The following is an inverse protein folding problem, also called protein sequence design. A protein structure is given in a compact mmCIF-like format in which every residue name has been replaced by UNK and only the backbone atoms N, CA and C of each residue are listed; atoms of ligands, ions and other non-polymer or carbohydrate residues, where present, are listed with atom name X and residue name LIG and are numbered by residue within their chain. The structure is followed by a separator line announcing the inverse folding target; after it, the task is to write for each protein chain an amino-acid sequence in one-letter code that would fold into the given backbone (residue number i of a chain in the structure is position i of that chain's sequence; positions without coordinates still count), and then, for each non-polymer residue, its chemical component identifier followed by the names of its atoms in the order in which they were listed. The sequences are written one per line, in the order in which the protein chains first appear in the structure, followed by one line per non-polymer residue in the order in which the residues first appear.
data_IF_040721218593
#
_entry.id   IF_040721218593
#
_cell.length_a   1.000
_cell.length_b   1.000
_cell.length_c   1.000
_cell.angle_alpha   90.00
_cell.angle_beta   90.00
_cell.angle_gamma   90.00
#
_symmetry.space_group_name_H-M   'P 1'
#
loop_
_entity.id
_entity.type
_entity.pdbx_description
1 polymer ?
#
# COMPACT_ATOMS: atom_id res chain seq x y z
N UNK A 1 39.07 39.42 -21.69
CA UNK A 1 37.89 39.33 -22.60
C UNK A 1 38.03 38.05 -23.22
N UNK A 2 37.16 37.81 -22.95
CA UNK A 2 37.18 36.60 -23.97
C UNK A 2 35.59 35.92 -23.91
N UNK A 3 34.38 36.62 -24.54
CA UNK A 3 32.59 36.05 -24.50
C UNK A 3 33.38 35.14 -25.65
N UNK A 4 33.36 34.01 -25.34
CA UNK A 4 33.10 33.22 -26.83
C UNK A 4 31.66 32.89 -26.59
N UNK A 5 31.15 33.74 -27.81
CA UNK A 5 29.88 33.50 -27.93
C UNK A 5 29.11 32.35 -28.86
N UNK A 6 28.90 31.22 -27.93
CA UNK A 6 28.24 30.25 -28.42
C UNK A 6 27.27 30.35 -29.44
N UNK A 7 27.52 29.97 -30.93
CA UNK A 7 26.39 29.67 -32.00
C UNK A 7 25.78 28.59 -32.02
N UNK A 8 26.81 27.81 -32.00
CA UNK A 8 26.33 26.45 -32.15
C UNK A 8 27.08 25.39 -31.11
N UNK A 9 25.90 24.02 -31.17
CA UNK A 9 26.09 22.75 -30.58
C UNK A 9 28.05 22.11 -30.58
N UNK A 10 28.56 22.63 -31.90
CA UNK A 10 30.08 22.30 -31.79
C UNK A 10 30.61 23.15 -30.85
N UNK A 11 30.24 24.78 -30.47
CA UNK A 11 31.07 25.22 -29.90
C UNK A 11 30.99 25.16 -28.74
N UNK A 12 30.07 24.26 -27.89
CA UNK A 12 29.68 23.19 -26.59
C UNK A 12 30.77 22.85 -26.35
N UNK A 13 31.03 21.83 -27.70
CA UNK A 13 31.61 20.57 -27.33
C UNK A 13 33.10 20.73 -27.56
N UNK A 14 33.45 21.73 -28.07
CA UNK A 14 35.00 22.28 -28.38
C UNK A 14 35.40 23.33 -27.22
N UNK A 15 34.76 23.49 -25.95
CA UNK A 15 35.01 24.56 -24.98
C UNK A 15 35.81 23.49 -23.87
N UNK A 16 36.87 23.86 -23.58
CA UNK A 16 37.71 22.75 -22.64
C UNK A 16 37.09 23.05 -21.64
N UNK A 17 36.43 24.05 -20.88
CA UNK A 17 35.71 23.65 -20.10
C UNK A 17 34.50 23.04 -19.79
N UNK A 18 34.14 22.25 -20.86
CA UNK A 18 32.99 21.50 -20.93
C UNK A 18 33.64 19.52 -20.62
N UNK A 19 34.65 19.49 -21.41
CA UNK A 19 35.52 18.23 -20.73
C UNK A 19 35.92 18.47 -19.13
N UNK A 20 35.91 18.93 -18.42
CA UNK A 20 36.02 19.66 -17.20
C UNK A 20 34.83 18.93 -16.70
N UNK A 21 33.65 19.42 -17.08
CA UNK A 21 32.21 19.39 -16.75
C UNK A 21 31.76 17.82 -16.72
N UNK A 22 32.28 17.23 -17.64
CA UNK A 22 31.86 15.79 -18.35
C UNK A 22 32.42 14.57 -17.69
N UNK A 23 33.84 14.84 -16.83
CA UNK A 23 34.53 14.36 -16.33
C UNK A 23 33.52 13.77 -15.41
N UNK A 24 32.92 12.15 -15.16
CA UNK A 24 32.19 11.35 -14.41
C UNK A 24 33.01 11.35 -13.47
N UNK A 25 32.99 11.63 -11.77
CA UNK A 25 33.81 10.82 -10.78
C UNK A 25 33.39 9.92 -10.26
N UNK A 26 34.43 8.79 -10.51
CA UNK A 26 34.10 7.40 -10.37
C UNK A 26 33.54 7.45 -8.75
N UNK A 27 31.83 6.89 -8.88
CA UNK A 27 31.04 6.72 -8.06
C UNK A 27 32.15 5.54 -6.66
N UNK A 28 32.03 6.42 -5.48
CA UNK A 28 32.89 6.02 -4.61
C UNK A 28 32.03 4.53 -4.25
N UNK A 29 32.79 3.47 -4.56
CA UNK A 29 32.54 1.64 -3.86
C UNK A 29 32.19 2.01 -2.46
N UNK A 30 30.94 2.18 -1.90
CA UNK A 30 31.23 1.91 -0.45
C UNK A 30 31.09 0.01 -0.52
N UNK A 31 31.90 -0.50 -0.28
CA UNK A 31 32.54 -1.56 0.27
C UNK A 31 31.53 -2.31 1.65
N UNK A 32 31.06 -3.65 1.45
CA UNK A 32 29.85 -3.42 2.20
C UNK A 32 30.44 -4.05 3.56
N UNK A 33 30.92 -3.10 4.29
CA UNK A 33 30.98 -3.05 6.02
C UNK A 33 29.85 -3.81 6.24
N UNK A 34 29.28 -4.93 6.86
CA UNK A 34 27.88 -5.83 7.61
C UNK A 34 27.97 -4.55 8.13
N UNK A 35 26.89 -3.37 7.84
CA UNK A 35 26.18 -2.48 9.29
C UNK A 35 25.51 -2.69 10.16
N UNK A 36 25.15 -4.02 10.56
CA UNK A 36 24.95 -4.68 11.71
C UNK A 36 25.49 -5.10 12.20
N UNK A 37 26.76 -5.50 12.20
CA UNK A 37 27.95 -5.72 13.20
C UNK A 37 28.53 -4.38 13.68
N UNK A 38 28.47 -3.34 12.76
CA UNK A 38 29.13 -1.87 13.41
C UNK A 38 27.80 -1.76 15.03
N UNK A 39 26.50 -1.48 14.31
CA UNK A 39 25.26 -1.23 15.22
C UNK A 39 25.54 -2.30 15.72
N UNK A 40 25.69 -3.41 16.08
CA UNK A 40 25.51 -4.34 17.48
C UNK A 40 27.17 -3.89 18.52
N UNK A 41 28.18 -3.92 17.93
CA UNK A 41 29.12 -3.23 18.87
C UNK A 41 29.03 -1.62 19.54
N UNK A 42 28.00 -0.89 18.42
CA UNK A 42 27.75 0.30 19.57
C UNK A 42 26.36 0.03 20.53
N UNK A 43 25.46 -0.68 20.14
CA UNK A 43 25.22 -1.42 21.29
C UNK A 43 25.62 -2.14 22.93
N UNK A 44 26.44 -2.75 22.49
CA UNK A 44 27.71 -3.16 23.28
C UNK A 44 28.30 -1.93 24.32
N UNK A 45 29.23 -1.13 23.22
CA UNK A 45 29.55 -0.12 24.16
C UNK A 45 28.72 0.89 25.02
N UNK A 46 27.30 0.84 24.42
CA UNK A 46 26.30 1.60 24.92
C UNK A 46 25.89 0.80 26.29
N UNK A 47 25.67 -0.41 26.54
CA UNK A 47 25.61 -1.60 27.67
C UNK A 47 26.83 -1.39 28.31
N UNK A 48 28.13 -1.31 28.07
CA UNK A 48 28.79 -0.99 28.76
C UNK A 48 28.91 -0.07 29.93
N UNK A 49 28.78 1.26 28.86
CA UNK A 49 28.58 2.73 29.66
C UNK A 49 27.23 2.99 30.37
N UNK A 50 26.61 2.20 30.54
CA UNK A 50 25.15 2.42 31.56
C UNK A 50 25.68 0.81 32.54
N UNK A 51 26.41 0.58 32.59
CA UNK A 51 26.89 -0.80 34.05
C UNK A 51 25.82 -1.97 33.59
N UNK A 52 26.27 -2.31 32.47
CA UNK A 52 25.32 -3.72 31.98
C UNK A 52 23.55 -3.35 32.33
N UNK A 53 23.09 -2.14 32.45
CA UNK A 53 21.81 -1.85 31.82
C UNK A 53 21.01 -2.25 29.86
N UNK A 54 20.39 -3.73 29.77
CA UNK A 54 19.66 -3.38 28.36
C UNK A 54 19.13 -2.31 27.93
N UNK A 55 19.23 -1.69 26.50
CA UNK A 55 18.39 -0.91 26.15
C UNK A 55 16.84 -0.82 26.07
N UNK A 56 16.29 0.20 27.06
CA UNK A 56 14.52 -0.67 27.37
C UNK A 56 13.89 0.55 25.93
N UNK A 57 13.00 0.25 25.67
CA UNK A 57 11.88 1.08 24.66
C UNK A 57 10.96 2.21 25.36
N UNK A 58 11.80 3.12 25.84
CA UNK A 58 10.98 4.31 26.69
C UNK A 58 10.37 5.18 25.71
N UNK A 59 9.12 6.05 26.08
CA UNK A 59 8.23 6.93 25.23
C UNK A 59 8.70 8.25 25.75
N UNK A 60 10.06 8.36 26.30
CA UNK A 60 10.64 9.92 26.44
C UNK A 60 11.48 10.55 25.30
N UNK A 61 11.48 11.60 24.74
CA UNK A 61 11.95 12.56 23.46
C UNK A 61 13.14 12.30 23.46
N UNK A 62 14.01 12.40 24.61
CA UNK A 62 15.19 12.51 25.15
C UNK A 62 16.00 11.48 25.09
N UNK A 63 15.41 10.29 25.18
CA UNK A 63 15.86 8.87 25.17
C UNK A 63 15.55 8.29 23.65
N UNK A 64 16.14 8.69 22.67
CA UNK A 64 15.44 8.39 21.16
C UNK A 64 16.37 7.40 20.92
N UNK A 65 17.89 7.33 20.91
CA UNK A 65 18.64 6.71 20.70
C UNK A 65 18.78 5.03 21.63
N UNK A 66 18.02 5.64 22.83
CA UNK A 66 18.37 4.25 23.50
C UNK A 66 17.20 3.49 23.57
N UNK A 67 16.05 3.70 22.42
CA UNK A 67 14.70 3.72 21.88
C UNK A 67 15.13 2.68 20.81
N UNK A 68 16.07 2.93 19.81
CA UNK A 68 16.78 2.28 18.03
C UNK A 68 17.35 1.37 18.53
N UNK A 69 18.21 1.60 19.69
CA UNK A 69 18.91 0.82 19.94
C UNK A 69 18.29 -0.53 20.24
N UNK A 70 17.37 -0.23 21.16
CA UNK A 70 16.47 -1.48 21.93
C UNK A 70 15.77 -1.87 21.01
N UNK A 71 15.00 -1.80 19.80
CA UNK A 71 14.40 -1.63 18.66
C UNK A 71 15.44 -3.16 17.94
N UNK A 72 16.97 -2.13 17.72
CA UNK A 72 17.63 -3.04 16.91
C UNK A 72 18.46 -4.46 17.44
N UNK A 73 18.28 -4.58 18.82
CA UNK A 73 18.77 -5.73 19.46
C UNK A 73 17.63 -6.11 19.86
N UNK A 74 16.12 -6.14 19.41
CA UNK A 74 15.01 -6.90 19.65
C UNK A 74 14.98 -7.64 18.16
N UNK A 75 15.03 -7.22 17.56
CA UNK A 75 15.07 -7.60 15.98
C UNK A 75 16.24 -8.38 15.43
N UNK A 76 17.27 -8.57 16.37
CA UNK A 76 18.59 -9.70 16.43
C UNK A 76 17.97 -10.44 17.05
N UNK A 77 17.82 -10.41 17.81
CA UNK A 77 17.15 -11.54 18.76
C UNK A 77 15.98 -12.53 17.83
N UNK A 78 15.18 -11.47 17.05
CA UNK A 78 13.61 -12.43 16.34
C UNK A 78 14.01 -13.12 15.05
N UNK A 79 15.51 -12.92 14.53
CA UNK A 79 15.89 -13.11 13.22
C UNK A 79 17.40 -14.56 13.82
N UNK A 80 16.97 -15.59 13.12
CA UNK A 80 18.13 -16.53 13.51
C UNK A 80 19.23 -16.42 12.54
N UNK A 81 19.09 -16.02 11.45
CA UNK A 81 20.16 -15.34 10.52
C UNK A 81 21.44 -14.43 10.75
N UNK A 82 20.60 -13.72 11.46
CA UNK A 82 21.21 -12.41 12.56
C UNK A 82 22.14 -12.72 14.08
N UNK A 83 21.22 -13.75 14.39
CA UNK A 83 22.26 -14.55 15.59
C UNK A 83 23.16 -14.88 15.00
N UNK A 84 23.29 -16.06 14.21
CA UNK A 84 24.18 -16.39 13.63
C UNK A 84 25.58 -15.47 13.24
N UNK A 85 25.46 -14.52 12.71
CA UNK A 85 26.02 -13.81 11.68
C UNK A 85 26.73 -12.98 13.13
N UNK A 86 25.78 -12.67 14.46
CA UNK A 86 26.61 -11.88 15.48
C UNK A 86 27.06 -12.28 17.05
N UNK A 87 27.00 -13.70 16.76
CA UNK A 87 27.62 -14.56 17.87
C UNK A 87 28.97 -14.44 17.94
N UNK A 88 29.81 -14.44 16.99
CA UNK A 88 31.39 -14.31 17.54
C UNK A 88 31.78 -12.71 17.97
N UNK A 89 31.05 -12.15 17.99
CA UNK A 89 30.95 -10.99 18.26
C UNK A 89 30.21 -10.42 19.70
N UNK A 90 29.01 -11.64 20.17
CA UNK A 90 28.45 -10.89 21.43
C UNK A 90 29.11 -11.47 22.56
N UNK A 91 30.26 -10.69 23.31
CA UNK A 91 30.91 -10.33 24.63
C UNK A 91 30.09 -10.89 25.54
N UNK A 92 28.79 -9.66 25.72
CA UNK A 92 27.93 -9.98 26.67
C UNK A 92 26.84 -10.96 26.83
N UNK A 93 26.76 -11.42 25.66
CA UNK A 93 25.94 -12.89 26.13
C UNK A 93 24.53 -12.44 25.83
N UNK A 94 23.93 -11.68 25.20
CA UNK A 94 22.86 -10.52 24.81
C UNK A 94 22.14 -11.54 23.91
N UNK A 95 22.42 -12.16 23.33
CA UNK A 95 21.59 -13.48 22.18
C UNK A 95 21.07 -14.20 22.65
N UNK A 96 21.74 -14.82 23.81
CA UNK A 96 20.83 -16.38 24.04
C UNK A 96 20.10 -15.91 25.27
N UNK A 97 18.95 -15.72 24.57
CA UNK A 97 17.29 -16.22 25.31
C UNK A 97 16.93 -17.14 26.12
N UNK A 98 17.82 -18.07 25.92
CA UNK A 98 17.71 -19.67 26.49
C UNK A 98 17.59 -19.60 28.09
N UNK A 99 18.72 -18.83 28.38
CA UNK A 99 19.17 -18.67 29.59
C UNK A 99 18.16 -17.76 30.74
N UNK A 100 17.74 -16.82 30.02
CA UNK A 100 16.90 -15.78 30.89
C UNK A 100 15.55 -16.38 31.29
N UNK A 101 14.76 -17.18 30.65
CA UNK A 101 13.76 -18.39 30.83
C UNK A 101 13.91 -19.15 32.13
N UNK A 102 15.35 -19.73 32.16
CA UNK A 102 15.27 -20.79 33.37
C UNK A 102 15.57 -19.88 34.29
N UNK A 103 16.33 -18.59 34.50
CA UNK A 103 16.32 -18.19 35.83
C UNK A 103 15.07 -17.30 36.39
N UNK A 104 14.14 -16.80 35.19
CA UNK A 104 12.81 -16.95 35.77
C UNK A 104 11.67 -17.73 36.30
N UNK A 105 12.18 -18.94 35.80
CA UNK A 105 11.47 -19.89 36.17
C UNK A 105 11.98 -20.88 38.13
N UNK A 106 13.30 -20.60 37.97
CA UNK A 106 13.44 -20.69 39.01
C UNK A 106 13.40 -19.78 40.02
N UNK A 107 13.12 -18.43 40.03
CA UNK A 107 12.50 -17.20 40.77
C UNK A 107 10.71 -17.99 41.16
N UNK A 108 10.52 -17.78 40.45
CA UNK A 108 8.58 -18.25 40.58
C UNK A 108 8.26 -19.46 41.25
N UNK A 109 9.40 -20.65 41.13
CA UNK A 109 9.15 -21.29 42.18
C UNK A 109 9.31 -21.29 43.93
N UNK A 110 10.23 -20.72 43.64
CA UNK A 110 10.75 -19.91 45.35
C UNK A 110 9.36 -18.81 46.23
N UNK A 111 8.76 -18.30 45.44
CA UNK A 111 7.37 -17.40 45.29
C UNK A 111 6.68 -18.21 46.20
N UNK A 112 5.74 -19.78 45.74
CA UNK A 112 5.37 -20.08 46.03
C UNK A 112 5.39 -20.88 47.27
N UNK A 113 5.04 -19.85 48.45
CA UNK A 113 4.55 -20.06 49.69
C UNK A 113 3.00 -20.53 49.82
N UNK A 114 2.52 -21.77 50.33
CA UNK A 114 1.60 -22.00 50.96
C UNK A 114 0.72 -21.50 51.70
N UNK A 115 -0.59 -20.70 51.76
CA UNK A 115 -1.13 -19.87 52.89
C UNK A 115 -1.88 -20.32 53.34
N UNK A 116 -1.75 -20.88 54.48
CA UNK A 116 -2.70 -21.56 55.62
C UNK A 116 -4.00 -20.55 56.50
N UNK A 117 -4.07 -19.64 56.54
CA UNK A 117 -4.45 -18.55 57.25
C UNK A 117 -5.12 -17.79 56.83
N UNK A 118 -6.14 -16.98 57.18
CA UNK A 118 -6.91 -15.55 56.91
C UNK A 118 -5.45 -15.02 57.21
N UNK A 119 -5.40 -14.68 58.53
CA UNK A 119 -4.60 -13.82 58.97
C UNK A 119 -2.69 -13.38 58.62
N UNK A 120 -2.42 -14.91 57.68
CA UNK A 120 -1.55 -14.97 57.08
C UNK A 120 -0.89 -13.68 55.78
N UNK A 121 -2.81 -13.61 55.27
CA UNK A 121 -2.82 -13.10 53.99
C UNK A 121 -3.22 -11.35 54.46
N UNK A 122 -3.61 -10.99 55.51
CA UNK A 122 -3.82 -9.92 55.91
C UNK A 122 -2.42 -9.02 56.69
N UNK A 123 -1.65 -10.12 56.98
CA UNK A 123 -0.09 -9.38 57.14
C UNK A 123 1.01 -9.47 56.26
N UNK A 124 0.87 -9.48 54.77
CA UNK A 124 1.44 -9.71 53.81
C UNK A 124 1.18 -8.70 53.07
N UNK A 125 1.95 -7.35 53.19
CA UNK A 125 1.51 -5.67 52.68
C UNK A 125 1.47 -5.74 51.13
N UNK A 126 2.28 -6.71 50.46
CA UNK A 126 2.94 -7.10 48.60
C UNK A 126 1.44 -7.65 48.53
N UNK A 127 0.91 -8.38 49.10
CA UNK A 127 -0.40 -8.79 47.77
C UNK A 127 -1.37 -7.55 47.89
N UNK A 128 -1.72 -6.87 49.05
CA UNK A 128 -2.42 -5.58 48.98
C UNK A 128 -2.03 -4.62 48.04
N UNK A 129 -0.93 -4.78 47.75
CA UNK A 129 -0.32 -3.13 46.94
C UNK A 129 0.35 -3.94 45.60
N UNK A 130 0.27 -5.20 45.09
CA UNK A 130 0.61 -5.66 44.09
C UNK A 130 -0.16 -4.83 43.08
N UNK A 131 0.31 -4.34 42.35
CA UNK A 131 -0.25 -3.70 40.82
C UNK A 131 -0.66 -4.41 40.24
N UNK A 132 -2.04 -4.74 40.50
CA UNK A 132 -3.01 -5.60 39.36
C UNK A 132 -3.60 -4.13 38.70
N UNK A 133 -2.92 -3.69 37.90
CA UNK A 133 -3.32 -2.53 36.88
C UNK A 133 -3.39 -3.14 35.69
N UNK A 134 -3.46 -5.06 35.77
CA UNK A 134 -3.55 -5.81 34.40
C UNK A 134 -5.60 -5.75 34.02
N UNK A 135 -5.98 -5.44 34.88
CA UNK A 135 -7.31 -5.57 34.92
C UNK A 135 -8.10 -4.46 34.26
N UNK A 136 -7.41 -3.15 34.41
CA UNK A 136 -7.89 -1.85 33.66
C UNK A 136 -7.61 -1.76 32.35
N UNK A 137 -6.13 -2.80 32.15
CA UNK A 137 -5.70 -2.87 30.56
C UNK A 137 -6.01 -3.49 29.63
N UNK A 138 -7.00 -4.04 29.99
CA UNK A 138 -7.15 -5.16 29.05
C UNK A 138 -8.35 -4.30 27.28
N UNK A 139 -8.70 -3.23 28.34
CA UNK A 139 -9.54 -2.43 27.24
C UNK A 139 -8.77 -1.91 26.16
N UNK A 140 -7.58 -1.34 26.87
CA UNK A 140 -6.50 0.04 26.59
C UNK A 140 -5.80 -0.65 25.27
N UNK A 141 -5.27 -1.93 25.18
CA UNK A 141 -4.95 -2.99 24.22
C UNK A 141 -5.89 -3.75 23.00
N UNK A 142 -6.96 -3.13 23.10
CA UNK A 142 -8.24 -3.60 22.22
C UNK A 142 -8.14 -3.29 21.39
N UNK A 143 -7.47 -4.08 20.57
CA UNK A 143 -6.99 -3.55 18.98
C UNK A 143 -8.15 -4.10 17.75
N UNK A 144 -9.19 -4.43 18.68
CA UNK A 144 -10.20 -4.82 17.48
C UNK A 144 -10.25 -3.97 16.50
N UNK A 145 -10.70 -2.56 16.28
CA UNK A 145 -10.36 -1.38 15.79
C UNK A 145 -9.68 -1.53 14.31
N UNK A 146 -8.49 -1.55 15.21
CA UNK A 146 -7.39 -2.12 14.25
C UNK A 146 -7.45 -3.35 13.46
N UNK A 147 -8.31 -4.33 14.12
CA UNK A 147 -8.22 -5.86 13.17
C UNK A 147 -9.29 -5.28 12.25
N UNK A 148 -10.62 -4.43 12.33
CA UNK A 148 -11.31 -4.18 11.42
C UNK A 148 -10.46 -3.25 10.20
N UNK A 149 -9.61 -2.32 10.42
CA UNK A 149 -8.78 -1.98 9.54
C UNK A 149 -8.38 -3.13 8.74
N UNK A 150 -7.53 -4.47 9.14
CA UNK A 150 -7.29 -5.39 8.47
C UNK A 150 -7.91 -6.36 8.01
N UNK A 151 -9.40 -6.28 7.96
CA UNK A 151 -10.41 -7.30 7.46
C UNK A 151 -10.41 -6.06 5.96
N UNK A 152 -10.33 -5.04 5.61
CA UNK A 152 -10.02 -4.56 4.53
C UNK A 152 -9.10 -4.98 3.56
N UNK A 153 -7.73 -5.25 4.43
CA UNK A 153 -6.93 -5.76 3.59
C UNK A 153 -6.92 -7.36 3.17
N UNK A 154 -8.07 -7.93 3.80
CA UNK A 154 -8.33 -9.17 4.00
C UNK A 154 -8.86 -9.53 2.35
N UNK A 155 -9.66 -8.41 1.60
CA UNK A 155 -10.43 -8.31 0.68
C UNK A 155 -9.19 -8.11 -0.81
N UNK A 156 -8.31 -8.84 -0.33
CA UNK A 156 -7.66 -8.98 -1.35
C UNK A 156 -8.14 -9.65 -2.37
N UNK A 157 -8.33 -9.38 -3.60
CA UNK A 157 -8.79 -10.34 -4.63
C UNK A 157 -7.71 -10.90 -5.23
N UNK A 158 -8.22 -12.49 -5.71
CA UNK A 158 -6.75 -13.47 -6.19
C UNK A 158 -6.34 -12.86 -7.16
N UNK A 159 -7.23 -11.93 -8.07
CA UNK A 159 -6.63 -11.19 -9.34
C UNK A 159 -6.64 -10.13 -9.90
N UNK A 160 -5.95 -9.02 -9.21
CA UNK A 160 -5.57 -7.93 -9.36
C UNK A 160 -5.77 -7.88 -11.23
N UNK A 161 -6.50 -7.50 -11.77
CA UNK A 161 -6.32 -7.24 -13.11
C UNK A 161 -5.76 -5.83 -13.18
N UNK A 162 -4.26 -6.13 -14.10
CA UNK A 162 -3.22 -4.52 -13.88
C UNK A 162 -3.40 -4.26 -15.93
N UNK A 163 -3.43 -2.96 -16.11
CA UNK A 163 -2.64 -2.66 -17.73
C UNK A 163 -2.17 -3.60 -18.55
N UNK A 164 -1.94 -3.91 -19.43
CA UNK A 164 -1.17 -4.46 -20.25
C UNK A 164 -1.10 -3.79 -21.81
N UNK A 165 -0.24 -3.73 -22.28
CA UNK A 165 -0.23 -3.09 -23.66
C UNK A 165 -1.05 -3.62 -24.35
N UNK A 166 -1.65 -3.21 -25.63
CA UNK A 166 -2.45 -3.66 -26.79
C UNK A 166 -1.70 -4.04 -28.05
N UNK A 167 -1.61 -4.98 -28.16
CA UNK A 167 -1.05 -5.49 -30.01
C UNK A 167 -2.01 -5.14 -31.05
N UNK A 168 -3.28 -5.16 -30.78
CA UNK A 168 -4.25 -4.59 -32.28
C UNK A 168 -4.48 -3.29 -31.58
N UNK A 169 -4.19 -2.08 -31.24
CA UNK A 169 -4.94 -0.86 -30.55
C UNK A 169 -5.22 0.16 -31.80
N UNK A 170 -4.52 -0.01 -33.34
CA UNK A 170 -4.61 0.59 -34.61
C UNK A 170 -6.01 0.70 -34.97
N UNK A 171 -6.33 -0.82 -34.65
CA UNK A 171 -7.97 -1.01 -35.23
C UNK A 171 -9.25 0.10 -33.81
N UNK A 172 -8.69 0.74 -32.85
CA UNK A 172 -9.46 1.32 -31.98
C UNK A 172 -8.85 2.92 -31.59
N UNK A 173 -7.94 2.88 -32.36
CA UNK A 173 -6.89 4.17 -32.43
C UNK A 173 -7.91 5.58 -32.99
N UNK A 174 -8.79 5.31 -34.23
CA UNK A 174 -9.57 5.62 -35.36
C UNK A 174 -10.54 6.04 -34.72
N UNK A 175 -11.51 5.42 -33.71
CA UNK A 175 -12.70 5.48 -32.80
C UNK A 175 -12.31 6.70 -31.83
N UNK A 176 -11.26 6.30 -31.13
CA UNK A 176 -10.74 7.32 -30.02
C UNK A 176 -10.82 8.70 -30.89
N UNK A 177 -9.92 8.74 -32.03
CA UNK A 177 -9.57 10.16 -32.37
C UNK A 177 -10.94 10.67 -32.70
N UNK A 178 -11.57 9.72 -33.44
CA UNK A 178 -13.33 10.27 -33.84
C UNK A 178 -14.11 10.92 -32.84
N UNK A 179 -14.16 10.51 -31.88
CA UNK A 179 -15.09 10.62 -30.13
C UNK A 179 -14.12 12.11 -29.91
N UNK A 180 -12.56 12.17 -29.65
CA UNK A 180 -12.26 13.30 -29.33
C UNK A 180 -12.26 14.56 -30.45
N UNK A 181 -12.49 14.32 -31.62
CA UNK A 181 -13.26 15.41 -32.79
C UNK A 181 -14.39 15.94 -32.52
N UNK A 182 -15.26 14.96 -31.99
CA UNK A 182 -16.51 15.25 -31.92
C UNK A 182 -17.37 15.78 -30.27
N UNK A 183 -16.30 15.85 -29.50
CA UNK A 183 -16.22 16.36 -27.94
C UNK A 183 -15.51 17.47 -28.23
N UNK A 184 -14.83 17.49 -29.09
CA UNK A 184 -13.99 18.98 -29.42
C UNK A 184 -14.94 20.06 -30.51
N UNK A 185 -15.69 19.30 -31.19
CA UNK A 185 -16.85 20.30 -31.68
C UNK A 185 -18.05 20.39 -31.13
N UNK A 186 -18.15 20.13 -29.96
CA UNK A 186 -19.58 19.42 -29.41
C UNK A 186 -20.65 19.21 -29.56
N UNK A 187 -20.52 17.81 -31.03
CA UNK A 187 -21.46 17.16 -31.11
C UNK A 187 -21.59 16.19 -29.93
N UNK A 188 -20.31 15.55 -29.52
CA UNK A 188 -20.97 14.36 -27.86
C UNK A 188 -20.26 15.28 -26.76
N UNK A 189 -21.15 15.00 -26.15
CA UNK A 189 -20.98 15.82 -24.32
C UNK A 189 -20.61 14.92 -23.02
N UNK A 190 -19.81 15.35 -22.32
CA UNK A 190 -19.11 14.47 -21.20
C UNK A 190 -20.41 14.95 -20.10
N UNK A 191 -21.06 13.48 -19.55
CA UNK A 191 -21.96 14.19 -18.71
C UNK A 191 -21.53 13.29 -17.29
N UNK A 192 -21.91 14.18 -16.13
CA UNK A 192 -21.47 12.67 -14.77
C UNK A 192 -22.11 11.46 -15.09
N UNK A 193 -21.50 10.86 -14.30
CA UNK A 193 -21.58 9.21 -14.32
C UNK A 193 -22.78 8.75 -13.11
N UNK A 194 -23.48 9.01 -13.33
CA UNK A 194 -24.93 8.71 -12.08
C UNK A 194 -25.47 7.51 -12.25
N UNK A 195 -26.02 6.56 -13.26
CA UNK A 195 -26.63 5.65 -13.36
C UNK A 195 -26.20 3.63 -13.23
N UNK A 196 -25.13 3.64 -12.88
CA UNK A 196 -24.26 2.47 -12.82
C UNK A 196 -24.14 1.48 -13.40
N UNK A 197 -24.93 1.94 -14.65
CA UNK A 197 -24.89 1.20 -15.95
C UNK A 197 -24.01 1.44 -16.93
N UNK A 198 -23.07 0.68 -16.64
CA UNK A 198 -21.65 0.56 -17.70
C UNK A 198 -22.17 -0.43 -19.14
N UNK A 199 -22.63 0.56 -20.22
CA UNK A 199 -23.26 -0.30 -21.63
C UNK A 199 -21.66 -0.81 -22.53
N UNK A 200 -22.34 -1.42 -23.22
CA UNK A 200 -21.37 -2.16 -24.17
C UNK A 200 -20.80 -0.70 -25.46
N UNK A 201 -20.08 -1.35 -25.96
CA UNK A 201 -19.86 -0.43 -27.27
C UNK A 201 -19.61 1.31 -26.92
N UNK A 202 -19.60 1.32 -25.27
CA UNK A 202 -19.80 2.94 -25.05
C UNK A 202 -18.41 3.31 -24.54
N UNK A 203 -18.20 4.45 -24.64
CA UNK A 203 -17.13 5.82 -24.28
C UNK A 203 -17.31 6.22 -22.98
N UNK A 204 -16.05 5.87 -21.88
CA UNK A 204 -16.71 6.81 -20.74
C UNK A 204 -14.76 7.29 -20.54
N UNK A 205 -14.95 8.67 -19.13
CA UNK A 205 -13.74 9.75 -19.26
C UNK A 205 -13.47 8.56 -17.72
N UNK A 206 -12.58 8.71 -17.14
CA UNK A 206 -11.75 7.43 -16.17
C UNK A 206 -10.53 8.45 -15.92
N UNK A 207 -10.41 9.34 -14.72
CA UNK A 207 -9.41 10.48 -14.91
C UNK A 207 -8.85 10.77 -15.35
N UNK A 208 -9.67 11.54 -16.45
CA UNK A 208 -9.68 12.03 -17.63
C UNK A 208 -8.65 11.22 -18.92
N UNK A 209 -8.84 10.11 -18.55
CA UNK A 209 -8.35 9.22 -19.54
C UNK A 209 -9.92 8.75 -20.37
N UNK A 210 -9.90 8.84 -21.58
CA UNK A 210 -10.48 7.84 -22.51
C UNK A 210 -10.69 6.58 -22.63
N UNK A 211 -11.80 5.63 -22.54
CA UNK A 211 -11.99 4.09 -22.51
C UNK A 211 -13.41 3.95 -23.18
N UNK A 212 -13.16 2.66 -23.45
CA UNK A 212 -13.88 1.91 -24.46
C UNK A 212 -14.47 0.44 -23.98
N UNK A 213 -15.22 0.40 -24.23
CA UNK A 213 -15.77 -1.10 -23.72
C UNK A 213 -16.18 -2.03 -24.64
N UNK A 214 -15.19 -3.00 -25.37
CA UNK A 214 -14.67 -3.88 -26.24
C UNK A 214 -15.86 -4.79 -25.98
N UNK A 215 -16.26 -5.48 -24.94
CA UNK A 215 -16.48 -6.67 -24.52
C UNK A 215 -17.16 -7.08 -23.07
N UNK A 216 -18.05 -7.62 -22.67
CA UNK A 216 -18.33 -7.69 -21.02
C UNK A 216 -19.09 -9.46 -20.95
N UNK A 217 -18.01 -9.70 -20.31
CA UNK A 217 -18.25 -11.30 -20.19
C UNK A 217 -19.23 -11.71 -18.93
N UNK A 218 -19.35 -12.69 -18.96
CA UNK A 218 -20.49 -13.70 -18.45
C UNK A 218 -20.86 -13.29 -17.02
N UNK A 219 -22.39 -13.08 -16.60
CA UNK A 219 -23.00 -12.69 -15.62
C UNK A 219 -22.79 -13.60 -14.12
N UNK A 220 -21.56 -13.21 -13.43
CA UNK A 220 -21.92 -14.35 -12.07
C UNK A 220 -22.13 -13.30 -11.01
N UNK A 221 -23.19 -14.38 -10.66
CA UNK A 221 -23.64 -14.36 -9.19
C UNK A 221 -22.42 -14.23 -8.02
N UNK A 222 -22.94 -13.15 -7.45
CA UNK A 222 -21.74 -13.01 -6.01
C UNK A 222 -22.39 -12.92 -4.64
N UNK A 223 -22.19 -13.84 -3.92
CA UNK A 223 -22.32 -14.00 -2.90
C UNK A 223 -22.26 -13.06 -1.85
N UNK A 224 -21.80 -11.80 -2.03
CA UNK A 224 -21.38 -11.04 -0.96
C UNK A 224 -22.80 -10.04 0.06
N UNK A 225 -22.45 -9.84 1.38
CA UNK A 225 -23.74 -8.60 1.29
C UNK A 225 -23.95 -7.50 0.66
N UNK A 226 -23.32 -7.55 0.23
CA UNK A 226 -23.61 -6.67 -0.81
C UNK A 226 -24.83 -6.23 -1.53
N UNK A 227 -25.42 -5.29 -1.97
CA UNK A 227 -26.49 -5.00 -2.19
C UNK A 227 -26.73 -5.40 -4.20
N UNK A 228 -25.14 -5.66 -4.31
CA UNK A 228 -25.28 -6.16 -5.75
C UNK A 228 -24.89 -7.71 -6.27
N UNK A 229 -26.16 -8.55 -6.85
CA UNK A 229 -25.64 -9.59 -6.69
C UNK A 229 -25.06 -10.15 -7.97
N UNK A 230 -24.80 -8.91 -8.99
CA UNK A 230 -24.56 -10.13 -10.08
C UNK A 230 -23.14 -8.43 -10.50
N UNK A 231 -21.64 -9.45 -10.76
CA UNK A 231 -20.50 -8.73 -11.68
C UNK A 231 -20.59 -9.88 -12.54
N UNK A 232 -19.73 -8.94 -13.49
CA UNK A 232 -18.92 -9.48 -14.95
C UNK A 232 -17.78 -8.90 -15.07
N UNK A 233 -16.74 -9.76 -15.95
CA UNK A 233 -15.73 -9.09 -16.43
C UNK A 233 -15.65 -8.18 -17.40
N UNK A 234 -15.50 -7.19 -17.58
CA UNK A 234 -15.22 -6.09 -18.78
C UNK A 234 -13.87 -6.34 -19.63
N UNK A 235 -13.85 -6.29 -20.96
CA UNK A 235 -12.54 -5.78 -21.28
C UNK A 235 -12.83 -4.51 -21.91
N UNK A 236 -11.77 -3.52 -21.10
CA UNK A 236 -11.72 -2.19 -21.40
C UNK A 236 -10.30 -1.52 -22.09
N UNK A 237 -10.73 -1.08 -23.04
CA UNK A 237 -9.42 -0.33 -23.97
C UNK A 237 -9.33 1.42 -23.62
N UNK A 238 -7.87 1.74 -23.45
CA UNK A 238 -7.77 2.62 -23.01
C UNK A 238 -6.78 3.47 -24.26
N UNK A 239 -7.50 4.60 -24.06
CA UNK A 239 -7.10 5.68 -25.44
C UNK A 239 -5.53 5.36 -25.74
N UNK A 240 -4.96 5.31 -24.82
CA UNK A 240 -3.10 5.35 -24.59
C UNK A 240 -2.81 3.64 -24.86
N UNK A 241 -3.50 3.37 -25.54
CA UNK A 241 -3.33 1.67 -26.15
C UNK A 241 -2.80 0.76 -24.86
N UNK A 242 -3.40 1.16 -23.60
CA UNK A 242 -3.70 0.25 -22.76
C UNK A 242 -4.85 -0.76 -22.66
N UNK A 243 -5.23 -2.25 -22.77
CA UNK A 243 -6.12 -2.93 -22.40
C UNK A 243 -6.13 -3.52 -20.85
N UNK A 244 -7.21 -3.69 -20.42
CA UNK A 244 -7.57 -4.12 -18.93
C UNK A 244 -9.08 -4.64 -18.79
N UNK A 245 -9.11 -5.92 -17.92
CA UNK A 245 -10.04 -6.78 -17.76
C UNK A 245 -10.90 -6.42 -16.23
N UNK A 246 -10.96 -5.45 -16.36
CA UNK A 246 -11.68 -5.05 -14.44
C UNK A 246 -13.11 -5.79 -14.71
N UNK A 247 -13.43 -5.94 -13.36
CA UNK A 247 -14.80 -5.83 -12.59
C UNK A 247 -15.69 -5.15 -13.44
N UNK A 248 -16.90 -5.38 -13.73
CA UNK A 248 -18.20 -4.41 -14.03
C UNK A 248 -18.20 -3.20 -12.30
N UNK A 249 -18.28 -3.88 -11.44
CA UNK A 249 -18.72 -3.47 -10.32
C UNK A 249 -17.52 -3.05 -9.99
N UNK A 250 -16.38 -3.39 -10.19
CA UNK A 250 -15.24 -2.58 -9.51
C UNK A 250 -15.15 -1.08 -10.57
N UNK A 251 -14.95 -1.03 -11.85
CA UNK A 251 -14.96 -0.21 -12.83
C UNK A 251 -16.13 1.01 -12.06
N UNK A 252 -17.70 0.80 -12.20
CA UNK A 252 -18.21 1.21 -11.74
C UNK A 252 -17.66 2.06 -10.50
N UNK A 253 -17.37 1.56 -9.67
CA UNK A 253 -17.06 2.19 -8.16
C UNK A 253 -15.82 3.13 -8.31
N UNK A 254 -14.90 2.72 -9.08
CA UNK A 254 -13.59 3.85 -9.61
C UNK A 254 -14.42 4.70 -10.56
N UNK A 255 -15.34 4.78 -11.43
CA UNK A 255 -16.00 6.01 -11.55
C UNK A 255 -16.59 6.79 -11.13
N UNK A 256 -17.40 6.49 -9.83
CA UNK A 256 -17.87 7.32 -8.67
C UNK A 256 -17.12 8.02 -8.01
N UNK A 257 -15.93 7.46 -7.33
CA UNK A 257 -14.92 7.54 -6.77
C UNK A 257 -13.76 8.59 -7.40
N UNK A 258 -13.84 8.50 -8.92
CA UNK A 258 -12.78 9.63 -9.75
C UNK A 258 -13.76 10.66 -10.25
N UNK A 259 -15.25 11.06 -9.73
CA UNK A 259 -16.14 11.68 -10.64
C UNK A 259 -15.64 11.46 -12.25
N UNK A 260 -16.14 10.29 -12.79
CA UNK A 260 -16.23 9.49 -13.72
C UNK A 260 -17.09 10.19 -14.64
N UNK A 261 -16.95 10.04 -15.93
CA UNK A 261 -17.45 10.70 -16.82
C UNK A 261 -18.35 10.27 -18.55
N UNK A 262 -19.48 10.14 -18.59
CA UNK A 262 -19.97 9.14 -19.61
C UNK A 262 -19.31 10.36 -21.38
N UNK A 263 -19.19 9.39 -21.93
CA UNK A 263 -19.63 10.52 -23.51
C UNK A 263 -21.07 9.78 -23.62
N UNK A 264 -21.64 11.34 -24.21
CA UNK A 264 -23.16 10.86 -25.29
C UNK A 264 -23.11 10.25 -26.26
N UNK A 265 -23.87 9.56 -26.54
CA UNK A 265 -24.01 9.06 -28.27
C UNK A 265 -24.37 9.99 -28.83
N UNK A 266 -24.30 10.23 -30.14
CA UNK A 266 -24.70 11.21 -31.28
C UNK A 266 -26.12 10.57 -31.28
N UNK A 267 -27.35 11.17 -30.67
CA UNK A 267 -28.61 10.76 -31.68
C UNK A 267 -28.49 10.78 -33.29
N UNK A 268 -28.35 9.45 -33.39
CA UNK A 268 -28.45 8.87 -34.92
C UNK A 268 -30.09 8.81 -34.73
N UNK A 269 -30.45 10.73 -35.86
CA UNK A 269 -31.58 10.72 -36.40
C UNK A 269 -32.25 9.70 -37.44
N UNK A 270 -32.03 8.57 -36.90
CA UNK A 270 -32.76 7.44 -37.93
C UNK A 270 -34.31 7.94 -37.65
N UNK A 271 -34.55 8.71 -38.58
CA UNK A 271 -36.01 8.70 -39.02
C UNK A 271 -36.37 7.62 -39.62
N UNK A 272 -36.91 6.46 -38.91
CA UNK A 272 -37.63 5.33 -39.03
C UNK A 272 -38.63 5.88 -40.02
N UNK A 273 -39.25 5.55 -40.76
CA UNK A 273 -40.49 5.86 -41.45
C UNK A 273 -41.36 5.68 -40.68
N UNK A 274 -42.54 6.58 -39.99
CA UNK A 274 -43.82 6.15 -39.34
C UNK A 274 -44.47 4.56 -39.29
N UNK A 275 -44.31 3.97 -39.03
CA UNK A 275 -45.11 2.59 -38.71
C UNK A 275 -46.41 3.30 -37.80
N UNK A 276 -47.67 3.63 -38.44
CA UNK A 276 -48.40 4.39 -37.74
C UNK A 276 -49.64 3.35 -37.26
N UNK A 277 -48.94 2.99 -36.00
CA UNK A 277 -49.96 2.03 -35.33
C UNK A 277 -51.07 3.05 -34.38
N UNK A 278 -51.76 3.18 -34.88
CA UNK A 278 -52.96 3.81 -34.55
C UNK A 278 -54.66 3.29 -34.65
N UNK A 279 -55.77 2.62 -34.47
CA UNK A 279 -56.69 2.25 -34.98
C UNK A 279 -57.26 3.19 -34.15
N UNK A 280 -57.73 4.51 -35.07
CA UNK A 280 -58.86 5.58 -34.41
C UNK A 280 -60.38 4.51 -34.48
N UNK A 281 -61.01 4.46 -33.00
CA UNK A 281 -62.10 4.01 -33.27
C UNK A 281 -63.16 5.58 -33.62
N UNK A 282 -63.89 5.31 -34.33
CA UNK A 282 -65.11 6.39 -34.67
C UNK A 282 -66.18 5.51 -33.94
N UNK A 283 -67.19 5.68 -32.87
CA UNK A 283 -68.36 5.92 -32.22
C UNK A 283 -69.48 6.52 -32.77
#
# INVERSE_FOLDING_TARGET
MNKNIIRSLEDIFNDPKADELLVIEPKKNIIPINQDVENFKEIQEWIKRHKGREPERTRDVSRIVERQMANRLKNYRSHEDMVELLKPYDELGLLNIKNQKNELKNMIKDEKKEFSSLDDILNDDSVLFNNDRKSINTKLFDTEKFHKIKREQKNKPEKISQRHNMDNFKEYEHLFKQVQAEIASGKRQLRPFKNYEILLHHFYVLKGQLLYIEAVGEKKIVNDKSQRKTDSRLHVIYENGTENNPLLNGLAASMYGSKGKIVTELEVNELTPDETTGYIYVL
#
